data_IF_870066947458
#
_entry.id   IF_870066947458
#
_cell.length_a   1.000
_cell.length_b   1.000
_cell.length_c   1.000
_cell.angle_alpha   90.00
_cell.angle_beta   90.00
_cell.angle_gamma   90.00
#
_symmetry.space_group_name_H-M   'P 1'
#
loop_
_entity.id
_entity.type
_entity.pdbx_description
1 polymer ?
#
# COMPACT_ATOMS: atom_id res chain seq x y z
N UNK A 1 5.27 -20.19 -2.53
CA UNK A 1 6.36 -18.66 -2.72
C UNK A 1 6.20 -17.66 -3.02
N UNK A 2 6.69 -16.66 -2.40
CA UNK A 2 6.26 -15.33 -2.66
C UNK A 2 7.23 -14.56 -4.01
N UNK A 3 6.41 -13.64 -4.46
CA UNK A 3 7.00 -12.49 -5.20
C UNK A 3 7.81 -11.48 -4.73
N UNK A 4 8.73 -10.72 -5.40
CA UNK A 4 9.27 -9.80 -5.11
C UNK A 4 8.70 -8.40 -6.15
N UNK A 5 8.29 -7.25 -5.55
CA UNK A 5 7.88 -6.34 -6.19
C UNK A 5 8.39 -5.55 -6.15
N UNK A 6 8.62 -4.66 -7.22
CA UNK A 6 9.46 -3.53 -7.75
C UNK A 6 8.21 -2.67 -8.92
N UNK A 7 7.86 -1.95 -8.06
CA UNK A 7 7.57 -0.62 -9.18
C UNK A 7 7.70 0.50 -8.96
N UNK A 8 7.55 1.08 -10.26
CA UNK A 8 7.67 2.86 -11.10
C UNK A 8 6.88 3.56 -11.40
N UNK A 9 6.90 4.47 -10.33
CA UNK A 9 5.54 6.07 -10.78
C UNK A 9 6.27 7.03 -11.50
N UNK A 10 6.08 8.04 -12.72
CA UNK A 10 6.66 8.55 -12.86
C UNK A 10 6.03 10.23 -11.87
N UNK A 11 6.40 10.59 -11.50
CA UNK A 11 6.39 12.25 -10.99
C UNK A 11 6.91 13.29 -11.64
N UNK A 12 5.78 14.65 -11.35
CA UNK A 12 5.87 15.56 -11.70
C UNK A 12 6.40 17.02 -10.83
N UNK A 13 6.54 18.22 -11.16
CA UNK A 13 7.30 19.14 -9.94
C UNK A 13 5.52 19.16 -8.91
N UNK A 14 4.56 18.68 -9.55
CA UNK A 14 3.30 19.51 -8.76
C UNK A 14 2.91 18.42 -7.88
N UNK A 15 3.29 17.39 -7.63
CA UNK A 15 2.44 16.16 -6.91
C UNK A 15 3.43 15.94 -6.03
N UNK A 16 5.08 16.31 -5.91
CA UNK A 16 5.98 15.98 -4.53
C UNK A 16 5.38 16.09 -3.24
N UNK A 17 4.70 16.88 -3.16
CA UNK A 17 4.63 17.39 -1.41
C UNK A 17 3.57 16.24 -0.96
N UNK A 18 2.74 16.08 -1.74
CA UNK A 18 2.07 14.95 -0.67
C UNK A 18 2.96 13.71 -0.98
N UNK A 19 3.40 13.26 -2.30
CA UNK A 19 4.68 11.93 -1.64
C UNK A 19 5.21 12.27 -0.44
N UNK A 20 6.30 13.54 -0.66
CA UNK A 20 7.11 13.91 0.42
C UNK A 20 6.61 13.74 1.94
N UNK A 21 5.60 13.94 1.75
CA UNK A 21 4.39 13.99 3.21
C UNK A 21 3.79 12.78 3.99
N UNK A 22 3.92 11.61 2.96
CA UNK A 22 3.86 10.56 3.36
C UNK A 22 4.82 9.42 3.15
N UNK A 23 5.93 10.06 3.15
CA UNK A 23 7.14 9.17 2.84
C UNK A 23 7.78 9.74 4.41
N UNK A 24 7.53 11.05 4.74
CA UNK A 24 8.89 11.45 5.57
C UNK A 24 7.48 11.55 7.14
N UNK A 25 6.45 11.11 6.80
CA UNK A 25 5.61 11.12 7.91
C UNK A 25 5.12 12.15 8.55
N UNK A 26 5.24 13.28 7.50
CA UNK A 26 4.98 15.12 8.38
C UNK A 26 3.04 15.47 8.24
N UNK A 27 2.57 14.37 8.01
CA UNK A 27 0.92 14.23 8.17
C UNK A 27 0.48 12.87 8.55
N UNK A 28 -0.54 12.25 8.62
CA UNK A 28 -1.88 11.67 9.46
C UNK A 28 -1.61 10.52 8.26
N UNK A 29 -1.44 9.03 7.91
CA UNK A 29 -1.38 8.31 6.74
C UNK A 29 -2.51 7.51 7.33
N UNK A 30 -3.54 7.45 6.93
CA UNK A 30 -4.81 5.96 7.54
C UNK A 30 -4.25 4.63 7.06
N UNK A 31 -3.39 4.22 7.02
CA UNK A 31 -2.78 3.01 6.46
C UNK A 31 -1.91 2.74 7.41
N UNK A 32 -1.29 3.43 8.15
CA UNK A 32 0.39 3.65 8.72
C UNK A 32 -0.27 3.56 10.46
N UNK A 33 0.55 2.83 11.25
CA UNK A 33 0.32 3.06 13.13
C UNK A 33 1.32 3.88 13.42
N UNK A 34 0.57 5.32 13.53
CA UNK A 34 1.76 5.71 14.56
C UNK A 34 2.70 5.28 15.52
N UNK A 35 2.32 4.79 16.44
CA UNK A 35 3.14 3.88 17.31
C UNK A 35 4.22 3.20 16.60
N UNK A 36 4.60 2.65 15.61
CA UNK A 36 5.15 1.90 15.05
C UNK A 36 5.70 2.89 14.01
N UNK A 37 5.74 3.86 13.83
CA UNK A 37 6.82 4.73 12.67
C UNK A 37 8.17 4.80 13.36
N UNK A 38 8.43 5.18 14.84
CA UNK A 38 9.84 5.00 15.04
C UNK A 38 10.62 3.75 14.60
N UNK A 39 10.11 2.99 14.14
CA UNK A 39 10.45 1.54 13.48
C UNK A 39 11.15 2.00 12.33
N UNK A 40 10.54 2.90 10.99
CA UNK A 40 11.05 3.40 10.10
C UNK A 40 12.45 3.29 10.51
N UNK A 41 13.14 3.46 8.96
CA UNK A 41 14.78 3.76 9.07
C UNK A 41 14.63 3.90 7.61
N UNK A 42 15.67 4.82 7.12
CA UNK A 42 16.40 5.60 6.10
C UNK A 42 17.71 4.96 5.98
N UNK A 43 17.74 4.94 4.48
CA UNK A 43 19.51 4.73 4.08
C UNK A 43 19.90 6.23 3.57
N UNK A 44 20.99 6.32 4.07
CA UNK A 44 22.12 7.64 3.71
C UNK A 44 23.44 7.04 2.86
N UNK A 45 23.36 7.91 1.92
CA UNK A 45 25.19 7.45 1.28
C UNK A 45 26.01 8.54 2.13
N UNK A 46 27.18 7.97 2.17
CA UNK A 46 28.18 8.64 1.95
C UNK A 46 28.74 8.49 0.91
N UNK A 47 29.00 9.66 -0.56
CA UNK A 47 29.36 8.97 -1.55
C UNK A 47 30.91 9.62 -1.77
N UNK A 48 31.73 10.07 -0.69
CA UNK A 48 32.64 10.09 -0.82
C UNK A 48 34.07 8.86 0.03
N UNK A 49 32.66 8.64 1.01
CA UNK A 49 33.60 7.03 1.16
C UNK A 49 32.99 5.86 0.65
N UNK A 50 32.48 5.90 -0.52
CA UNK A 50 31.51 4.73 -0.80
C UNK A 50 30.77 4.05 0.00
N UNK A 51 30.07 4.76 0.72
CA UNK A 51 29.78 3.85 2.51
C UNK A 51 27.53 4.22 2.22
N UNK A 52 26.84 3.25 2.69
CA UNK A 52 25.38 3.26 3.37
C UNK A 52 25.33 3.29 4.60
N UNK A 53 24.51 4.45 5.17
CA UNK A 53 24.06 4.02 6.96
C UNK A 53 22.98 4.51 6.95
N UNK A 54 22.52 3.30 7.69
CA UNK A 54 21.25 3.75 8.05
C UNK A 54 21.02 4.18 9.57
N UNK A 55 19.85 5.38 9.31
CA UNK A 55 19.37 6.50 10.26
C UNK A 55 17.84 6.40 10.82
N UNK A 56 17.69 7.01 11.57
CA UNK A 56 16.28 6.67 12.36
C UNK A 56 15.44 8.13 11.78
N UNK A 57 16.44 9.39 11.97
CA UNK A 57 15.85 10.61 11.45
C UNK A 57 15.48 10.76 9.93
N UNK A 58 14.65 10.97 9.86
CA UNK A 58 14.00 12.08 8.19
C UNK A 58 15.80 13.08 7.74
N UNK A 59 15.26 13.43 6.86
CA UNK A 59 15.59 14.64 6.21
C UNK A 59 14.63 15.74 6.50
N UNK A 60 14.82 16.59 7.33
CA UNK A 60 13.83 17.43 7.45
C UNK A 60 13.95 18.70 5.91
N UNK A 61 14.36 18.24 5.38
CA UNK A 61 14.14 19.60 4.05
C UNK A 61 12.65 18.37 3.35
N UNK A 62 11.90 19.60 2.88
CA UNK A 62 10.85 18.80 2.16
C UNK A 62 11.60 18.40 1.17
N UNK A 63 10.77 16.65 0.74
CA UNK A 63 11.18 16.21 -0.67
C UNK A 63 11.19 17.15 -1.86
N UNK A 64 10.59 17.70 -1.83
CA UNK A 64 10.36 18.59 -3.22
C UNK A 64 12.08 19.46 -3.02
N UNK A 65 12.28 20.47 -2.37
CA UNK A 65 13.66 20.52 -2.01
C UNK A 65 14.65 19.72 -2.68
N UNK A 66 14.65 18.73 -2.04
CA UNK A 66 15.80 17.50 -2.02
C UNK A 66 15.90 17.52 -3.65
N UNK A 67 14.44 17.15 -4.24
CA UNK A 67 14.74 16.99 -5.95
C UNK A 67 15.08 18.28 -6.83
N UNK A 68 14.69 19.53 -5.72
CA UNK A 68 15.42 20.55 -7.00
C UNK A 68 16.91 20.80 -6.70
N UNK A 69 17.28 20.34 -5.42
CA UNK A 69 18.77 20.50 -5.32
C UNK A 69 19.42 19.51 -6.14
N UNK A 70 19.10 18.38 -6.45
CA UNK A 70 19.47 17.52 -7.29
C UNK A 70 19.15 17.74 -8.60
N UNK A 71 18.52 17.92 -8.96
CA UNK A 71 18.14 18.81 -10.51
C UNK A 71 19.63 19.88 -10.83
N UNK A 72 19.67 20.94 -9.66
CA UNK A 72 20.38 21.80 -9.76
C UNK A 72 21.70 21.59 -10.02
N UNK A 73 22.34 20.43 -8.90
CA UNK A 73 23.44 20.07 -8.91
C UNK A 73 24.13 19.64 -10.00
N UNK A 74 23.49 18.63 -11.21
CA UNK A 74 23.58 17.44 -12.43
C UNK A 74 22.93 18.08 -13.55
N UNK A 75 22.19 18.97 -13.40
CA UNK A 75 21.40 19.55 -15.10
C UNK A 75 22.66 20.26 -15.67
N UNK A 76 22.69 19.81 -16.77
CA UNK A 76 23.81 20.38 -17.92
C UNK A 76 23.18 20.95 -18.84
N UNK A 77 21.96 20.63 -18.79
CA UNK A 77 20.81 21.02 -20.37
C UNK A 77 21.17 22.96 -20.17
N UNK A 78 21.18 23.31 -21.13
CA UNK A 78 21.00 24.74 -21.65
C UNK A 78 19.63 25.08 -21.87
N UNK A 79 18.59 24.29 -22.21
CA UNK A 79 17.08 25.04 -22.08
C UNK A 79 16.66 24.69 -20.98
N UNK A 80 15.31 25.21 -20.15
CA UNK A 80 14.65 25.22 -19.26
C UNK A 80 14.03 24.17 -18.80
N UNK A 81 14.27 23.53 -17.85
CA UNK A 81 13.18 22.52 -17.78
C UNK A 81 11.44 22.33 -18.08
N UNK A 82 11.10 21.83 -18.88
CA UNK A 82 9.60 22.09 -19.12
C UNK A 82 8.87 22.07 -17.58
N UNK A 83 7.57 22.08 -18.08
CA UNK A 83 6.75 22.17 -16.54
C UNK A 83 6.28 20.81 -16.30
N UNK A 84 6.16 20.19 -17.27
CA UNK A 84 5.58 18.94 -17.12
C UNK A 84 6.66 17.51 -17.18
N UNK A 85 7.73 18.26 -17.14
CA UNK A 85 9.24 17.12 -16.89
C UNK A 85 8.40 16.36 -15.69
N UNK A 86 9.13 14.76 -16.02
CA UNK A 86 9.10 14.21 -15.25
C UNK A 86 10.07 14.07 -14.29
N UNK A 87 10.26 15.22 -12.78
CA UNK A 87 11.32 15.03 -12.32
C UNK A 87 11.72 14.38 -11.36
N UNK A 88 11.01 13.13 -11.39
CA UNK A 88 11.54 12.33 -10.69
C UNK A 88 10.81 10.76 -10.46
N UNK A 89 11.17 9.79 -10.53
CA UNK A 89 10.70 8.39 -10.25
C UNK A 89 10.52 8.30 -8.87
N UNK A 90 9.16 7.35 -8.51
CA UNK A 90 8.57 7.01 -7.08
C UNK A 90 8.94 5.52 -7.25
N UNK A 91 9.70 4.57 -6.89
CA UNK A 91 10.63 3.39 -6.69
C UNK A 91 9.45 3.21 -5.19
N UNK A 92 8.93 1.60 -5.60
CA UNK A 92 7.96 1.08 -4.27
C UNK A 92 8.64 -0.59 -4.65
N UNK A 93 9.71 -1.31 -3.50
CA UNK A 93 9.83 -2.18 -3.55
C UNK A 93 9.61 -3.25 -2.10
N UNK A 94 9.44 -4.25 -2.53
CA UNK A 94 8.87 -4.83 -1.48
C UNK A 94 8.17 -6.36 -2.08
N UNK A 95 7.70 -7.11 -1.27
CA UNK A 95 7.20 -8.79 -1.68
C UNK A 95 6.17 -9.58 -1.13
N UNK A 96 5.67 -10.40 -1.44
CA UNK A 96 4.48 -10.94 -1.00
C UNK A 96 4.46 -10.36 1.03
N UNK A 97 3.38 -10.65 1.38
CA UNK A 97 3.37 -10.22 2.72
C UNK A 97 3.83 -11.22 3.70
N UNK A 98 3.62 -12.43 3.92
CA UNK A 98 4.25 -13.12 4.16
C UNK A 98 5.77 -13.73 4.38
N UNK A 99 6.43 -13.46 3.17
CA UNK A 99 7.60 -13.48 3.45
C UNK A 99 8.73 -12.35 3.63
N UNK A 100 7.90 -11.42 3.08
CA UNK A 100 8.50 -9.95 3.92
C UNK A 100 8.12 -9.74 5.68
N UNK A 101 6.71 -10.54 6.08
CA UNK A 101 6.81 -10.47 7.58
C UNK A 101 7.75 -11.29 7.89
N UNK A 102 8.33 -12.67 7.28
CA UNK A 102 9.69 -13.60 8.05
C UNK A 102 10.97 -12.63 7.60
N UNK A 103 11.24 -11.72 6.70
CA UNK A 103 12.38 -10.79 6.73
C UNK A 103 12.29 -9.97 7.88
N UNK A 104 10.80 -9.58 8.30
CA UNK A 104 11.24 -8.28 9.04
C UNK A 104 11.39 -8.76 10.81
N UNK A 105 11.11 -10.04 11.13
CA UNK A 105 11.43 -11.13 12.27
C UNK A 105 13.08 -10.84 12.50
N UNK A 106 13.81 -11.07 11.77
CA UNK A 106 15.36 -10.98 11.67
C UNK A 106 16.05 -9.35 11.24
N UNK A 107 15.81 -8.24 12.31
CA UNK A 107 16.72 -7.19 12.30
C UNK A 107 17.70 -7.31 11.00
N UNK A 108 18.92 -7.55 10.98
CA UNK A 108 19.86 -8.08 10.05
C UNK A 108 19.78 -8.43 8.90
N UNK A 109 18.46 -9.30 8.72
CA UNK A 109 18.04 -9.94 7.61
C UNK A 109 17.34 -8.42 6.77
N UNK A 110 16.57 -7.78 7.07
CA UNK A 110 15.50 -6.71 7.11
C UNK A 110 16.98 -5.43 6.46
N UNK A 111 17.67 -5.82 7.25
CA UNK A 111 18.41 -4.08 6.86
C UNK A 111 19.65 -4.76 5.70
N UNK A 112 19.63 -6.14 5.31
CA UNK A 112 20.54 -6.79 3.62
C UNK A 112 19.60 -6.38 3.16
N UNK A 113 18.07 -6.76 3.42
CA UNK A 113 17.23 -6.58 2.16
C UNK A 113 16.79 -5.14 1.52
N UNK A 114 17.25 -4.02 2.60
CA UNK A 114 17.27 -3.04 2.43
C UNK A 114 18.27 -2.22 1.61
N UNK A 115 19.66 -2.68 2.02
CA UNK A 115 21.25 -2.68 1.28
C UNK A 115 20.70 -3.14 -0.24
N UNK A 116 20.42 -4.29 -0.29
CA UNK A 116 20.58 -4.42 -1.46
C UNK A 116 19.91 -4.27 -2.53
N UNK A 117 18.25 -3.86 -1.74
CA UNK A 117 17.63 -2.73 -3.12
C UNK A 117 18.29 -1.62 -3.62
N UNK A 118 18.98 -0.67 -2.73
CA UNK A 118 19.74 0.75 -2.54
C UNK A 118 20.81 0.18 -3.66
N UNK A 119 21.53 -0.74 -3.26
CA UNK A 119 22.79 -0.99 -4.15
C UNK A 119 22.06 -1.21 -5.54
N UNK A 120 20.71 -2.43 -5.59
CA UNK A 120 20.10 -2.55 -6.66
C UNK A 120 19.72 -1.17 -7.78
N UNK A 121 19.31 -0.05 -6.94
CA UNK A 121 18.56 0.86 -7.47
C UNK A 121 19.66 2.24 -7.48
N UNK A 122 20.76 2.24 -6.49
CA UNK A 122 22.08 2.61 -7.39
C UNK A 122 22.86 2.51 -8.12
N UNK A 123 22.96 1.12 -9.06
CA UNK A 123 23.36 0.49 -10.24
C UNK A 123 22.88 0.62 -11.04
N UNK A 124 21.24 0.53 -11.00
CA UNK A 124 20.67 0.87 -12.47
C UNK A 124 19.81 2.39 -12.60
N UNK A 125 20.15 3.29 -11.78
CA UNK A 125 19.36 4.68 -11.98
C UNK A 125 20.74 5.69 -11.39
N UNK A 126 21.89 5.11 -10.54
CA UNK A 126 22.78 6.41 -10.28
C UNK A 126 22.44 6.29 -8.94
N UNK A 127 23.79 6.15 -8.27
CA UNK A 127 23.63 6.07 -6.71
C UNK A 127 23.45 7.98 -6.12
N UNK A 128 23.94 8.34 -7.06
CA UNK A 128 23.75 10.54 -6.84
C UNK A 128 22.61 10.43 -6.93
N UNK A 129 21.81 10.25 -7.94
CA UNK A 129 20.11 10.46 -8.12
C UNK A 129 19.29 9.75 -7.36
N UNK A 130 19.86 8.59 -6.31
CA UNK A 130 18.52 8.64 -5.32
C UNK A 130 18.69 9.34 -3.86
N UNK A 131 17.27 10.85 -3.98
CA UNK A 131 17.30 11.62 -3.39
C UNK A 131 16.74 11.35 -1.80
N UNK A 132 15.48 10.13 -2.07
CA UNK A 132 15.60 9.34 -0.61
C UNK A 132 15.55 7.92 -0.85
N UNK A 133 15.42 7.13 0.26
CA UNK A 133 15.30 5.83 0.37
C UNK A 133 14.84 5.46 2.31
N UNK A 134 13.99 5.32 1.65
CA UNK A 134 13.27 4.96 2.95
C UNK A 134 12.40 3.70 3.05
N UNK A 135 12.58 2.92 4.62
CA UNK A 135 11.95 1.77 5.29
C UNK A 135 10.94 1.78 6.11
N UNK A 136 9.61 1.75 5.25
CA UNK A 136 8.47 1.48 6.16
C UNK A 136 7.87 0.40 6.98
N UNK A 137 8.03 0.42 8.15
CA UNK A 137 8.18 -0.54 8.76
C UNK A 137 6.08 -0.52 9.81
N UNK A 138 5.71 0.96 9.28
CA UNK A 138 4.52 0.62 9.82
C UNK A 138 3.53 0.90 9.76
N UNK A 139 3.12 0.30 8.29
CA UNK A 139 1.92 -0.40 7.50
C UNK A 139 2.20 -1.70 8.21
N UNK A 140 1.48 -2.40 6.99
CA UNK A 140 0.91 -3.88 7.03
C UNK A 140 1.59 -4.85 6.38
N UNK A 141 2.95 -4.54 5.49
CA UNK A 141 3.94 -5.09 4.82
C UNK A 141 4.97 -3.99 4.59
N UNK A 142 5.99 -4.68 5.20
CA UNK A 142 7.48 -3.89 5.23
C UNK A 142 7.85 -3.80 3.86
N UNK A 143 8.10 -2.24 3.51
CA UNK A 143 8.37 -1.71 2.24
C UNK A 143 9.16 -0.88 1.89
N UNK A 144 9.87 -0.17 1.01
CA UNK A 144 10.64 0.76 0.67
C UNK A 144 10.04 1.77 -0.87
N UNK A 145 10.05 3.12 0.03
CA UNK A 145 9.92 4.26 -0.75
C UNK A 145 11.23 4.51 -1.16
N UNK A 146 11.61 4.35 -2.54
CA UNK A 146 13.03 5.28 -3.08
C UNK A 146 12.56 6.85 -3.80
N UNK A 147 13.20 7.48 -3.77
CA UNK A 147 12.67 8.41 -4.88
C UNK A 147 14.02 8.76 -5.80
N UNK A 148 14.03 8.28 -7.08
CA UNK A 148 15.10 9.08 -7.94
C UNK A 148 15.27 10.08 -9.00
N UNK A 149 15.94 10.76 -8.99
CA UNK A 149 16.11 12.41 -10.24
C UNK A 149 16.16 11.69 -10.98
N UNK A 150 15.84 11.49 -12.33
CA UNK A 150 16.36 10.83 -13.66
C UNK A 150 17.15 11.50 -14.53
N UNK A 151 18.63 11.86 -13.83
CA UNK A 151 19.53 12.56 -14.91
C UNK A 151 20.16 11.09 -15.46
N UNK A 152 20.67 11.88 -16.92
CA UNK A 152 21.23 10.60 -17.41
C UNK A 152 22.96 11.34 -17.05
N UNK A 153 23.99 10.18 -17.71
CA UNK A 153 25.37 10.63 -17.68
C UNK A 153 25.90 11.87 -17.90
N UNK A 154 25.16 12.63 -19.06
CA UNK A 154 25.75 14.00 -19.76
C UNK A 154 24.48 15.36 -18.93
N UNK A 155 23.83 14.72 -18.16
CA UNK A 155 23.24 15.69 -17.24
C UNK A 155 22.13 16.12 -17.92
N UNK A 156 21.14 15.80 -18.72
CA UNK A 156 20.20 15.99 -19.49
C UNK A 156 18.80 15.10 -18.06
N UNK A 157 17.87 15.66 -17.73
CA UNK A 157 17.16 15.28 -17.31
C UNK A 157 15.88 14.35 -17.99
N UNK A 158 16.02 13.17 -17.61
CA UNK A 158 15.36 11.95 -18.81
C UNK A 158 14.99 11.20 -18.64
N UNK A 159 13.45 10.91 -17.58
CA UNK A 159 13.06 9.57 -17.38
C UNK A 159 13.56 8.56 -18.33
N UNK A 160 12.63 8.91 -19.71
CA UNK A 160 12.94 7.99 -20.92
C UNK A 160 13.85 7.33 -21.28
N UNK A 161 14.64 8.21 -20.73
CA UNK A 161 16.34 7.43 -21.34
C UNK A 161 16.75 6.67 -20.37
N UNK A 162 16.75 7.40 -18.79
CA UNK A 162 16.88 6.15 -17.37
C UNK A 162 16.62 5.04 -17.23
N UNK A 163 14.90 5.13 -17.56
CA UNK A 163 14.22 3.97 -17.42
C UNK A 163 14.19 3.11 -18.83
N UNK A 164 14.63 3.47 -19.74
CA UNK A 164 14.49 2.68 -21.32
C UNK A 164 13.19 2.63 -21.60
N UNK A 165 12.93 1.61 -22.67
CA UNK A 165 11.67 1.07 -23.47
C UNK A 165 11.10 0.08 -22.61
N UNK A 166 10.11 -0.72 -23.21
CA UNK A 166 9.43 -1.77 -22.44
C UNK A 166 10.04 -3.27 -22.33
N UNK A 167 10.84 -3.06 -23.12
CA UNK A 167 12.18 -4.68 -23.30
C UNK A 167 12.80 -4.10 -21.61
N UNK A 168 13.64 -3.42 -21.84
CA UNK A 168 14.80 -2.69 -20.69
C UNK A 168 13.55 -2.81 -19.30
N UNK A 169 12.46 -2.28 -19.27
CA UNK A 169 11.41 -2.78 -18.04
C UNK A 169 11.25 -4.55 -17.58
N UNK A 170 11.46 -4.92 -18.73
CA UNK A 170 11.46 -6.19 -18.42
C UNK A 170 12.22 -6.83 -18.10
N UNK A 171 13.42 -6.38 -18.48
CA UNK A 171 14.88 -6.72 -18.14
C UNK A 171 15.22 -6.47 -17.07
N UNK A 172 14.63 -4.83 -16.44
CA UNK A 172 14.80 -4.55 -14.91
C UNK A 172 14.05 -5.92 -14.32
N UNK A 173 13.24 -6.21 -14.54
CA UNK A 173 11.91 -6.93 -13.13
C UNK A 173 12.80 -8.54 -13.51
N UNK A 174 13.17 -9.22 -14.18
CA UNK A 174 14.15 -10.01 -14.78
C UNK A 174 15.35 -10.11 -13.64
N UNK A 175 16.16 -8.90 -13.68
CA UNK A 175 17.25 -9.05 -13.18
C UNK A 175 17.09 -9.17 -11.42
N UNK A 176 16.25 -7.75 -11.23
CA UNK A 176 15.69 -7.89 -9.97
C UNK A 176 14.78 -8.99 -9.20
N UNK A 177 14.13 -9.62 -9.83
CA UNK A 177 13.62 -10.81 -9.65
C UNK A 177 14.55 -11.85 -8.89
N UNK A 178 15.36 -12.26 -9.98
CA UNK A 178 16.92 -13.03 -9.89
C UNK A 178 17.71 -13.02 -8.58
N UNK A 179 18.06 -11.31 -8.44
CA UNK A 179 18.62 -10.62 -7.50
C UNK A 179 17.97 -11.60 -6.03
N UNK A 180 16.29 -11.10 -5.68
CA UNK A 180 15.74 -11.34 -4.69
C UNK A 180 15.45 -12.65 -4.63
N UNK A 181 15.04 -13.49 -5.25
CA UNK A 181 15.22 -15.03 -5.39
C UNK A 181 16.69 -15.52 -4.66
N UNK A 182 17.32 -15.60 -5.31
CA UNK A 182 18.64 -15.95 -4.62
C UNK A 182 19.26 -15.39 -3.29
N UNK A 183 18.89 -14.16 -3.14
CA UNK A 183 19.38 -13.67 -1.40
C UNK A 183 18.03 -13.81 -0.45
N UNK A 184 16.59 -14.01 -0.51
CA UNK A 184 15.56 -13.88 0.13
C UNK A 184 14.48 -14.93 -0.32
N UNK A 185 14.49 -15.16 -1.55
CA UNK A 185 13.67 -16.52 -1.81
C UNK A 185 12.29 -15.92 -2.41
N UNK A 186 12.49 -14.51 -3.03
CA UNK A 186 11.34 -14.16 -3.78
C UNK A 186 11.34 -14.21 -4.88
N UNK A 187 10.53 -15.03 -5.86
CA UNK A 187 10.41 -14.98 -7.28
C UNK A 187 10.28 -14.00 -7.84
N UNK A 188 10.46 -13.70 -9.20
CA UNK A 188 10.29 -12.89 -9.84
C UNK A 188 8.40 -12.67 -10.56
N UNK A 189 7.95 -11.80 -10.22
CA UNK A 189 6.95 -11.95 -10.96
C UNK A 189 6.64 -12.36 -12.17
N UNK A 190 5.35 -12.74 -12.87
CA UNK A 190 4.86 -13.37 -14.36
C UNK A 190 5.30 -12.71 -15.51
N UNK A 191 6.28 -13.02 -16.28
CA UNK A 191 6.33 -12.47 -17.04
C UNK A 191 5.49 -12.15 -18.37
N UNK A 192 4.93 -10.71 -18.73
CA UNK A 192 3.68 -10.86 -19.78
C UNK A 192 2.58 -10.78 -19.04
N UNK A 193 2.51 -10.62 -17.54
CA UNK A 193 1.05 -10.39 -16.41
C UNK A 193 0.55 -9.40 -16.95
N UNK A 194 -0.93 -9.87 -17.53
CA UNK A 194 -1.40 -8.36 -17.99
C UNK A 194 -2.43 -7.36 -16.82
N UNK A 195 -2.38 -8.00 -15.75
CA UNK A 195 -2.71 -7.83 -14.07
C UNK A 195 -2.69 -6.26 -14.04
N UNK A 196 -3.50 -4.80 -13.95
CA UNK A 196 -3.41 -3.61 -13.90
C UNK A 196 -3.20 -3.47 -12.25
N UNK A 197 -2.31 -2.50 -12.28
CA UNK A 197 -1.94 -1.51 -11.23
C UNK A 197 -3.42 -1.17 -10.36
N UNK A 198 -3.67 -1.57 -9.18
CA UNK A 198 -4.73 -0.69 -8.36
C UNK A 198 -3.89 0.03 -7.76
N UNK A 199 -4.27 1.18 -7.85
CA UNK A 199 -4.02 2.45 -6.49
C UNK A 199 -4.77 1.89 -5.27
N UNK A 200 -4.06 2.26 -4.02
CA UNK A 200 -4.79 2.07 -2.77
C UNK A 200 -6.03 2.60 -2.59
N UNK A 201 -6.25 3.49 -3.01
CA UNK A 201 -7.38 4.32 -2.55
C UNK A 201 -8.37 3.29 -3.50
N UNK A 202 -8.38 2.68 -4.57
CA UNK A 202 -9.14 1.58 -5.65
C UNK A 202 -9.35 -0.08 -4.62
N UNK A 203 -7.71 -0.25 -4.09
CA UNK A 203 -7.65 -1.49 -2.96
C UNK A 203 -9.15 -1.20 -1.84
N UNK A 204 -9.25 -0.57 -1.07
CA UNK A 204 -9.83 -0.10 -0.14
C UNK A 204 -11.14 0.23 -0.26
N UNK A 205 -11.25 1.39 -1.73
CA UNK A 205 -12.75 1.36 -2.31
C UNK A 205 -13.35 -0.14 -2.80
N UNK A 206 -12.29 -0.64 -3.11
CA UNK A 206 -13.48 -2.13 -3.26
C UNK A 206 -13.56 -3.07 -1.96
N UNK A 207 -12.56 -2.79 -1.60
CA UNK A 207 -13.13 -3.69 -0.13
C UNK A 207 -14.03 -2.55 0.57
N UNK A 208 -14.19 -1.45 1.13
CA UNK A 208 -15.41 -0.95 1.85
C UNK A 208 -16.34 -1.25 0.92
N UNK A 209 -16.72 -1.34 -0.56
CA UNK A 209 -18.19 -1.31 -1.02
C UNK A 209 -18.52 -2.73 -0.63
N UNK A 210 -17.27 -3.79 -1.00
CA UNK A 210 -17.96 -4.98 -0.71
C UNK A 210 -18.11 -5.49 0.81
N UNK A 211 -17.81 -5.06 2.05
CA UNK A 211 -18.35 -4.88 3.18
C UNK A 211 -19.52 -4.08 3.71
N UNK A 212 -19.92 -3.35 2.80
CA UNK A 212 -20.94 -3.11 3.09
C UNK A 212 -22.18 -3.56 3.60
N UNK A 213 -22.43 -3.37 4.81
CA UNK A 213 -23.74 -4.39 5.67
C UNK A 213 -24.73 -3.12 5.90
N UNK A 214 -26.29 -2.84 5.74
CA UNK A 214 -27.08 -2.18 6.16
C UNK A 214 -27.19 -2.45 7.93
N UNK A 215 -26.58 -1.18 8.45
CA UNK A 215 -27.13 -1.18 9.92
C UNK A 215 -28.41 -1.52 10.14
N UNK A 216 -28.47 -2.57 10.64
CA UNK A 216 -29.93 -2.68 11.45
C UNK A 216 -29.76 -1.85 12.77
N UNK A 217 -30.28 -0.62 12.76
CA UNK A 217 -30.47 0.03 14.27
C UNK A 217 -31.49 -0.84 14.43
N UNK A 218 -31.29 -1.46 15.89
CA UNK A 218 -32.57 -1.69 16.73
C UNK A 218 -32.97 -0.71 17.54
N UNK A 219 -34.23 -0.57 16.59
CA UNK A 219 -34.86 0.55 16.85
C UNK A 219 -35.88 -0.01 18.69
N UNK A 220 -35.61 0.38 19.65
CA UNK A 220 -36.49 -0.09 20.70
C UNK A 220 -37.97 -0.46 20.14
N UNK A 221 -38.38 -1.15 20.56
CA UNK A 221 -39.86 -1.14 20.71
C UNK A 221 -40.56 -0.29 21.55
N UNK A 222 -41.15 0.32 21.25
CA UNK A 222 -41.64 1.83 21.78
C UNK A 222 -43.08 1.46 22.48
N UNK A 223 -43.21 0.30 23.05
CA UNK A 223 -43.97 -0.22 23.66
C UNK A 223 -43.59 -0.52 25.31
N UNK A 224 -42.33 -0.50 25.30
CA UNK A 224 -42.26 -0.57 26.76
C UNK A 224 -42.29 0.47 27.57
N UNK A 225 -43.26 0.31 28.63
CA UNK A 225 -43.51 1.46 29.37
C UNK A 225 -42.87 1.00 30.50
N UNK A 226 -42.34 2.31 31.82
CA UNK A 226 -42.25 2.29 33.15
C UNK A 226 -42.98 1.53 33.87
N UNK A 227 -42.90 0.75 34.61
CA UNK A 227 -43.63 -0.15 35.97
C UNK A 227 -44.19 0.89 36.83
N UNK A 228 -45.44 1.08 37.13
CA UNK A 228 -45.86 2.28 38.07
C UNK A 228 -46.77 1.41 39.07
N UNK A 229 -46.06 1.98 39.90
CA UNK A 229 -46.69 1.57 41.70
C UNK A 229 -48.27 2.14 41.67
N UNK A 230 -49.80 1.68 42.33
CA UNK A 230 -50.58 2.40 42.93
C UNK A 230 -50.63 3.11 44.08
N UNK A 231 -51.17 4.14 44.10
CA UNK A 231 -51.46 4.99 45.44
C UNK A 231 -52.34 4.20 46.52
N UNK A 232 -51.51 3.68 47.56
CA UNK A 232 -51.96 3.55 48.74
C UNK A 232 -53.03 3.84 48.89
N UNK A 233 -54.11 3.31 49.25
CA UNK A 233 -55.15 3.97 49.76
C UNK A 233 -54.91 4.56 51.35
N UNK A 234 -54.61 5.17 52.17
CA UNK A 234 -53.71 6.19 53.02
C UNK A 234 -53.44 7.83 52.97
N UNK A 235 -54.46 8.50 53.34
CA UNK A 235 -54.71 9.78 53.06
C UNK A 235 -53.00 10.69 53.24
N UNK A 236 -53.01 11.37 52.36
CA UNK A 236 -52.10 12.15 51.54
C UNK A 236 -51.09 11.77 51.16
N UNK A 237 -51.06 10.42 50.14
CA UNK A 237 -49.76 9.60 49.96
C UNK A 237 -49.37 9.63 48.40
N UNK A 238 -50.61 11.03 47.95
CA UNK A 238 -50.45 10.99 46.59
C UNK A 238 -49.25 11.52 46.07
N UNK A 239 -48.60 12.50 46.61
CA UNK A 239 -47.17 13.21 46.64
C UNK A 239 -46.05 11.91 46.82
N UNK A 240 -46.35 11.25 47.25
CA UNK A 240 -45.09 9.66 47.64
C UNK A 240 -45.23 8.91 46.38
N UNK A 241 -46.53 8.81 46.08
CA UNK A 241 -46.79 7.64 44.94
C UNK A 241 -45.76 8.94 43.73
N UNK A 242 -46.10 9.50 43.41
CA UNK A 242 -45.71 10.35 42.14
C UNK A 242 -44.09 10.15 42.56
N UNK A 243 -43.65 10.70 43.85
CA UNK A 243 -42.54 10.76 43.65
C UNK A 243 -41.15 9.21 43.40
N UNK A 244 -42.36 8.23 44.04
CA UNK A 244 -41.75 6.80 43.93
C UNK A 244 -41.90 6.18 42.20
N UNK A 245 -42.92 6.96 41.56
CA UNK A 245 -43.10 6.26 40.30
C UNK A 245 -41.83 7.44 39.05
N UNK A 246 -41.99 8.49 39.74
CA UNK A 246 -40.86 9.18 39.32
C UNK A 246 -39.26 8.66 39.57
N UNK A 247 -39.04 8.43 40.52
CA UNK A 247 -37.26 7.54 40.95
C UNK A 247 -38.06 6.11 39.72
N UNK A 248 -38.62 5.44 39.84
CA UNK A 248 -38.86 4.56 39.05
C UNK A 248 -39.05 4.03 37.84
N UNK A 249 -39.24 5.27 36.84
CA UNK A 249 -39.30 5.95 35.97
C UNK A 249 -37.46 6.10 34.99
N UNK A 250 -36.94 7.07 36.59
CA UNK A 250 -35.78 7.23 36.12
C UNK A 250 -34.66 6.15 35.74
N UNK A 251 -34.85 5.07 37.09
CA UNK A 251 -34.45 3.80 37.31
C UNK A 251 -34.29 2.83 35.62
N UNK A 252 -35.41 3.06 35.32
CA UNK A 252 -36.13 2.27 34.18
C UNK A 252 -35.65 2.58 33.48
N UNK A 253 -35.65 3.88 32.89
CA UNK A 253 -35.08 4.43 31.72
C UNK A 253 -33.04 4.34 31.53
N UNK A 254 -32.73 4.52 32.62
CA UNK A 254 -31.06 4.09 33.02
C UNK A 254 -30.76 2.70 32.90
N UNK A 255 -31.60 1.47 32.94
CA UNK A 255 -31.54 0.32 32.48
C UNK A 255 -31.85 -0.09 31.23
N UNK A 256 -32.87 0.65 30.50
CA UNK A 256 -32.99 0.60 29.46
C UNK A 256 -31.91 1.23 28.04
N UNK A 257 -31.31 2.09 28.74
CA UNK A 257 -30.30 2.71 27.93
C UNK A 257 -29.07 1.78 28.00
N UNK A 258 -28.54 1.52 29.38
CA UNK A 258 -27.58 0.73 29.43
C UNK A 258 -27.95 -0.49 29.21
N UNK A 259 -28.93 -1.30 28.56
CA UNK A 259 -28.80 -2.58 27.77
C UNK A 259 -28.93 -2.10 26.56
N UNK A 260 -29.36 -1.35 26.51
CA UNK A 260 -29.33 -1.04 24.85
C UNK A 260 -28.30 -0.89 24.27
N UNK A 261 -26.88 0.01 25.29
CA UNK A 261 -25.44 -0.11 24.67
C UNK A 261 -25.09 -1.09 24.95
N UNK A 262 -25.48 -2.19 25.60
CA UNK A 262 -24.44 -3.63 25.59
C UNK A 262 -25.17 -4.43 24.43
N UNK A 263 -26.03 -4.13 24.17
CA UNK A 263 -26.87 -4.87 23.00
C UNK A 263 -26.31 -4.37 21.48
N UNK A 264 -26.34 -3.56 21.40
CA UNK A 264 -25.21 -2.35 20.55
C UNK A 264 -23.81 -2.95 20.46
N UNK A 265 -23.38 -2.73 21.49
CA UNK A 265 -21.84 -2.75 21.58
C UNK A 265 -21.76 -4.50 21.16
N UNK A 266 -22.48 -5.67 21.62
CA UNK A 266 -22.15 -6.67 21.12
C UNK A 266 -22.27 -7.43 19.61
N UNK A 267 -23.39 -6.50 19.07
CA UNK A 267 -24.03 -6.26 17.54
C UNK A 267 -22.90 -5.93 16.88
N UNK A 268 -22.55 -5.11 17.53
CA UNK A 268 -21.61 -4.34 16.56
C UNK A 268 -20.01 -5.51 16.25
N UNK A 269 -19.58 -5.64 17.40
CA UNK A 269 -18.56 -7.01 17.69
C UNK A 269 -18.70 -7.89 16.42
N UNK A 270 -20.18 -8.42 16.51
CA UNK A 270 -20.08 -9.74 15.68
C UNK A 270 -20.27 -9.49 14.51
N UNK A 271 -20.57 -7.75 14.19
CA UNK A 271 -20.52 -7.06 12.72
C UNK A 271 -19.26 -7.18 12.05
N UNK A 272 -18.38 -6.63 13.52
CA UNK A 272 -16.83 -6.49 12.46
C UNK A 272 -16.00 -7.35 12.70
N UNK A 273 -16.61 -8.79 13.35
CA UNK A 273 -16.11 -9.92 12.73
C UNK A 273 -16.43 -10.76 11.59
N UNK A 274 -17.67 -10.49 11.11
CA UNK A 274 -18.24 -10.93 9.88
C UNK A 274 -17.62 -10.14 9.03
N UNK A 275 -16.91 -8.61 9.16
CA UNK A 275 -16.89 -8.02 8.14
C UNK A 275 -15.13 -8.39 7.97
N UNK A 276 -14.18 -8.50 8.94
CA UNK A 276 -12.80 -9.36 9.09
C UNK A 276 -13.12 -10.71 8.72
N UNK A 277 -13.84 -11.33 8.97
CA UNK A 277 -14.10 -12.40 8.01
C UNK A 277 -13.94 -12.72 6.55
N UNK A 278 -15.02 -11.81 5.85
CA UNK A 278 -15.57 -11.47 4.80
C UNK A 278 -14.35 -11.19 3.89
N UNK A 279 -13.66 -9.82 4.57
CA UNK A 279 -12.38 -9.16 4.17
C UNK A 279 -11.15 -10.24 3.69
N UNK A 280 -11.12 -11.38 4.63
CA UNK A 280 -10.20 -12.13 4.57
C UNK A 280 -10.32 -13.18 3.16
N UNK A 281 -11.68 -13.89 3.18
CA UNK A 281 -12.40 -14.73 2.43
C UNK A 281 -12.11 -13.12 1.02
N UNK A 282 -12.26 -12.63 0.39
CA UNK A 282 -12.30 -11.51 -0.48
C UNK A 282 -10.80 -11.60 -0.91
N UNK A 283 -9.96 -11.23 -0.16
CA UNK A 283 -8.92 -10.76 -0.37
C UNK A 283 -8.27 -12.28 -0.83
N UNK A 284 -8.75 -13.89 -0.09
CA UNK A 284 -8.47 -14.76 -0.82
C UNK A 284 -8.91 -15.18 -2.27
N UNK A 285 -10.35 -15.06 -2.52
CA UNK A 285 -10.56 -14.58 -3.71
C UNK A 285 -9.65 -14.07 -4.85
N UNK A 286 -9.79 -12.56 -4.45
CA UNK A 286 -9.19 -11.79 -5.62
C UNK A 286 -7.65 -12.34 -5.77
N UNK A 287 -7.07 -13.07 -4.54
CA UNK A 287 -5.72 -13.75 -4.62
C UNK A 287 -5.97 -14.40 -6.02
N UNK A 288 -6.59 -15.52 -5.24
CA UNK A 288 -6.88 -16.82 -6.34
C UNK A 288 -7.28 -16.90 -8.40
N UNK A 289 -8.13 -15.25 -7.96
CA UNK A 289 -8.05 -14.70 -9.63
C UNK A 289 -7.31 -14.51 -10.07
N UNK A 290 -6.19 -13.95 -9.50
CA UNK A 290 -4.79 -13.55 -10.04
C UNK A 290 -4.00 -14.56 -10.41
N UNK A 291 -4.15 -15.76 -9.70
CA UNK A 291 -3.03 -16.86 -9.71
C UNK A 291 -3.77 -17.32 -10.50
N UNK A 292 -5.03 -17.57 -11.13
CA UNK A 292 -5.58 -18.29 -11.88
C UNK A 292 -5.35 -17.77 -13.18
N UNK A 293 -5.41 -16.53 -13.76
CA UNK A 293 -5.04 -15.86 -14.67
C UNK A 293 -3.63 -15.93 -15.08
N UNK A 294 -2.49 -15.92 -14.16
CA UNK A 294 -1.42 -15.88 -14.02
C UNK A 294 -1.05 -17.46 -14.35
N UNK A 295 -1.64 -18.36 -13.99
CA UNK A 295 -1.53 -19.88 -14.33
C UNK A 295 -2.13 -20.56 -15.64
N UNK A 296 -2.66 -19.75 -15.96
CA UNK A 296 -3.50 -19.35 -17.44
C UNK A 296 -2.46 -19.07 -18.63
N UNK A 297 -1.82 -17.84 -18.17
CA UNK A 297 -0.41 -17.26 -19.14
C UNK A 297 0.64 -18.14 -19.19
N UNK A 298 1.10 -19.00 -17.75
CA UNK A 298 2.74 -19.70 -18.01
C UNK A 298 1.74 -21.29 -18.66
N UNK A 299 0.70 -21.25 -18.88
CA UNK A 299 0.49 -22.76 -19.93
C UNK A 299 -0.06 -22.22 -20.93
N UNK A 300 0.07 -20.78 -21.63
CA UNK A 300 -0.42 -20.47 -23.21
C UNK A 300 1.30 -20.28 -23.26
N UNK A 301 2.57 -19.74 -22.72
CA UNK A 301 3.99 -19.55 -22.56
C UNK A 301 4.23 -21.28 -23.12
N UNK A 302 3.95 -22.04 -22.52
CA UNK A 302 4.24 -23.34 -22.09
C UNK A 302 3.79 -24.24 -23.88
N UNK A 303 2.45 -23.73 -23.89
CA UNK A 303 2.00 -24.39 -24.96
C UNK A 303 2.82 -23.66 -26.29
N UNK A 304 3.21 -22.43 -26.39
CA UNK A 304 4.26 -21.84 -27.44
C UNK A 304 5.09 -22.23 -27.40
N UNK A 305 5.97 -22.91 -26.27
CA UNK A 305 7.26 -23.56 -26.92
C UNK A 305 7.25 -25.08 -27.03
N UNK A 306 5.95 -25.13 -26.70
CA UNK A 306 5.82 -26.65 -27.31
C UNK A 306 5.28 -27.02 -28.69
N UNK A 307 4.21 -26.06 -28.97
CA UNK A 307 3.57 -26.09 -30.00
C UNK A 307 3.79 -24.68 -31.33
N UNK A 308 4.77 -24.64 -30.77
CA UNK A 308 5.25 -23.03 -31.98
C UNK A 308 5.09 -23.23 -33.30
N UNK A 309 3.99 -24.82 -33.99
CA UNK A 309 3.40 -24.13 -35.53
C UNK A 309 2.28 -23.75 -35.05
N UNK A 310 1.52 -24.02 -34.04
CA UNK A 310 0.08 -23.42 -33.95
C UNK A 310 -0.45 -22.05 -33.66
N UNK A 311 1.21 -21.74 -33.63
CA UNK A 311 1.10 -20.06 -33.41
C UNK A 311 1.59 -19.03 -34.32
N UNK A 312 2.81 -19.94 -34.94
CA UNK A 312 3.64 -19.57 -36.54
C UNK A 312 2.10 -18.78 -37.08
N UNK A 313 2.54 -17.10 -37.46
CA UNK A 313 0.87 -16.46 -38.09
C UNK A 313 2.20 -16.78 -39.84
N UNK A 314 0.27 -17.59 -40.39
CA UNK A 314 0.22 -17.77 -42.09
C UNK A 314 0.76 -16.35 -42.63
N UNK A 315 1.97 -16.52 -43.15
CA UNK A 315 2.67 -15.54 -44.47
C UNK A 315 1.46 -15.78 -45.34
N UNK A 316 0.75 -14.71 -45.59
CA UNK A 316 0.19 -14.93 -46.63
C UNK A 316 0.59 -14.70 -47.44
N UNK A 317 1.33 -15.41 -48.71
CA UNK A 317 2.16 -15.43 -49.64
C UNK A 317 1.31 -14.50 -50.51
N UNK A 318 1.21 -13.09 -50.75
CA UNK A 318 0.97 -12.28 -51.62
C UNK A 318 1.84 -12.34 -52.91
N UNK A 319 1.25 -13.96 -54.24
CA UNK A 319 2.39 -13.99 -55.19
C UNK A 319 2.61 -12.88 -55.59
N UNK A 320 3.63 -12.71 -55.91
CA UNK A 320 4.07 -12.23 -57.86
C UNK A 320 2.99 -13.07 -58.53
N UNK A 321 2.35 -12.11 -59.43
CA UNK A 321 1.52 -12.76 -60.82
C UNK A 321 2.72 -12.12 -61.63
N UNK A 322 3.33 -13.08 -62.60
CA UNK A 322 3.89 -12.47 -63.53
C UNK A 322 3.79 -11.72 -64.80
#
# INVERSE_FOLDING_TARGET
MGFAVLHIEKGTAGNVSGLGNHIDRTKHVLNANPELSGQNFYIRPDISSNRVFFVKERDKRPLKERIKSRIQEGYKGKAAIRKDAVTHLKLVLTGSHKEMKEIEKDPQKLKDWARTNYVFVGEHFGYKNIVEFSCHLDERTPHIHCVVVPLTKDGRLSAKEVMGNRHKMSELQDSYGKLMQNKFGLQRGIKGSTATHDSVREYYGRINQRLYYPSCSMELNSETRSPQIETPPLMGREKWAERQNKAISERFNQMREHYKGEAEKQSQKVLDYFQGSKLQAEERADRLRKENTQLRATIREQDKKLHPEKYAAKTRDRGMHL
#
